data_IF_832650719782
#
_entry.id   IF_832650719782
#
_cell.length_a   1.000
_cell.length_b   1.000
_cell.length_c   1.000
_cell.angle_alpha   90.00
_cell.angle_beta   90.00
_cell.angle_gamma   90.00
#
_symmetry.space_group_name_H-M   'P 1'
#
loop_
_entity.id
_entity.type
_entity.pdbx_description
1 polymer ?
#
# COMPACT_ATOMS: atom_id res chain seq x y z
N UNK A 1 -9.79 11.74 -3.40
CA UNK A 1 -8.69 11.95 -4.64
C UNK A 1 -9.12 12.14 -5.54
N UNK A 2 -8.40 13.12 -6.36
CA UNK A 2 -9.03 13.05 -7.86
C UNK A 2 -7.36 13.50 -8.60
N UNK A 3 -6.99 11.83 -8.62
CA UNK A 3 -5.07 12.35 -8.51
C UNK A 3 -4.36 11.65 -9.26
N UNK A 4 -4.88 9.75 -9.94
CA UNK A 4 -4.21 9.51 -10.52
C UNK A 4 -4.31 9.63 -12.24
N UNK A 5 -3.13 9.70 -12.85
CA UNK A 5 -4.16 9.56 -14.77
C UNK A 5 -4.72 8.06 -14.26
N UNK A 6 -5.50 7.58 -15.73
CA UNK A 6 -6.02 6.27 -16.40
C UNK A 6 -5.38 5.36 -16.39
N UNK A 7 -3.70 5.25 -16.85
CA UNK A 7 -2.71 4.24 -16.91
C UNK A 7 -2.79 3.67 -15.58
N UNK A 8 -2.54 4.72 -13.98
CA UNK A 8 -2.07 4.67 -13.27
C UNK A 8 -3.37 4.12 -12.44
N UNK A 9 -4.47 4.59 -12.31
CA UNK A 9 -5.82 4.19 -12.06
C UNK A 9 -6.00 2.63 -12.55
N UNK A 10 -5.73 2.07 -13.56
CA UNK A 10 -6.03 0.51 -14.37
C UNK A 10 -4.99 -0.02 -13.17
N UNK A 11 -3.68 0.12 -13.07
CA UNK A 11 -2.49 -0.54 -12.38
C UNK A 11 -3.19 -0.60 -11.20
N UNK A 12 -3.64 0.39 -10.05
CA UNK A 12 -4.16 0.43 -9.11
C UNK A 12 -5.64 -0.45 -9.28
N UNK A 13 -5.98 -0.11 -9.43
CA UNK A 13 -7.53 -1.21 -9.81
C UNK A 13 -7.20 -2.57 -9.99
N UNK A 14 -6.30 -2.97 -10.24
CA UNK A 14 -5.96 -3.96 -10.78
C UNK A 14 -5.03 -4.81 -10.35
N UNK A 15 -4.00 -4.28 -9.23
CA UNK A 15 -3.62 -4.95 -8.16
C UNK A 15 -3.65 -4.94 -7.00
N UNK A 16 -5.13 -3.80 -6.87
CA UNK A 16 -5.99 -4.17 -5.16
C UNK A 16 -7.08 -4.51 -5.68
N UNK A 17 -7.33 -5.42 -6.63
CA UNK A 17 -8.83 -6.06 -6.92
C UNK A 17 -9.18 -7.10 -6.29
N UNK A 18 -10.16 -7.40 -5.25
CA UNK A 18 -10.64 -8.75 -4.36
C UNK A 18 -10.02 -8.31 -3.58
N UNK A 19 -8.94 -7.33 -2.79
CA UNK A 19 -8.36 -7.06 -1.40
C UNK A 19 -9.41 -6.24 -0.61
N UNK A 20 -9.43 -6.30 0.83
CA UNK A 20 -9.36 -5.27 1.76
C UNK A 20 -9.06 -4.52 2.21
N UNK A 21 -9.34 -3.35 2.57
CA UNK A 21 -8.31 -1.74 2.54
C UNK A 21 -8.44 -1.27 3.88
N UNK A 22 -7.03 -1.20 4.01
CA UNK A 22 -7.08 -0.56 5.30
C UNK A 22 -5.98 0.69 5.61
N UNK A 23 -5.80 1.57 6.72
CA UNK A 23 -4.59 2.69 6.73
C UNK A 23 -4.13 1.96 7.82
N UNK A 24 -3.00 1.08 7.66
CA UNK A 24 -1.92 0.77 8.58
C UNK A 24 -0.45 1.30 7.79
N UNK A 25 0.55 1.18 8.80
CA UNK A 25 1.92 1.35 8.36
C UNK A 25 2.24 -0.08 8.69
N UNK A 26 2.58 -0.96 8.18
CA UNK A 26 3.15 -2.31 8.17
C UNK A 26 4.58 -2.29 7.85
N UNK A 27 5.75 -2.59 7.93
CA UNK A 27 6.86 -3.12 7.64
C UNK A 27 6.85 -3.91 6.75
N UNK A 28 7.60 -3.66 5.39
CA UNK A 28 7.76 -4.78 4.38
C UNK A 28 8.61 -5.95 5.33
N UNK A 29 9.22 -6.47 5.79
CA UNK A 29 9.94 -7.34 6.40
C UNK A 29 8.95 -8.42 6.92
N UNK A 30 7.91 -7.50 8.14
CA UNK A 30 7.11 -8.21 8.47
C UNK A 30 5.86 -8.84 7.36
N UNK A 31 5.52 -8.22 6.44
CA UNK A 31 4.92 -9.03 5.26
C UNK A 31 5.68 -10.02 4.48
N UNK A 32 7.04 -10.17 4.11
CA UNK A 32 8.47 -10.94 4.07
C UNK A 32 8.08 -12.25 4.57
N UNK A 33 7.63 -12.02 6.37
CA UNK A 33 8.02 -12.87 6.99
C UNK A 33 6.78 -13.95 7.26
N UNK A 34 5.42 -13.13 6.56
CA UNK A 34 4.10 -14.25 6.55
C UNK A 34 4.08 -14.75 5.28
N UNK A 35 5.72 -14.71 4.24
CA UNK A 35 6.08 -16.03 3.32
C UNK A 35 5.48 -14.90 1.93
N UNK A 36 5.34 -13.87 1.94
CA UNK A 36 5.36 -13.02 0.84
C UNK A 36 6.65 -12.52 0.12
N UNK A 37 6.77 -12.05 -0.88
CA UNK A 37 7.84 -11.43 -1.26
C UNK A 37 7.47 -10.23 -2.45
N UNK A 38 8.18 -9.11 -2.21
CA UNK A 38 7.95 -8.09 -3.21
C UNK A 38 8.29 -8.48 -4.65
N UNK A 39 7.44 -8.10 -5.47
CA UNK A 39 7.26 -8.90 -6.94
C UNK A 39 7.27 -7.68 -7.79
N UNK A 40 6.54 -6.11 -7.49
CA UNK A 40 6.24 -4.90 -8.62
C UNK A 40 6.22 -4.21 -7.65
N UNK A 41 6.52 -2.74 -8.25
CA UNK A 41 6.80 -1.74 -7.89
C UNK A 41 6.59 -0.57 -8.60
N UNK A 42 5.39 0.12 -8.48
CA UNK A 42 4.71 1.42 -9.02
C UNK A 42 4.90 2.78 -8.80
N UNK A 43 5.48 3.49 -9.19
CA UNK A 43 5.94 4.94 -9.13
C UNK A 43 4.59 5.30 -9.50
N UNK A 44 4.16 6.38 -8.63
CA UNK A 44 2.37 7.07 -9.49
C UNK A 44 2.53 8.68 -8.81
N UNK A 45 3.19 9.13 -9.78
CA UNK A 45 2.97 10.75 -9.40
C UNK A 45 1.70 11.36 -10.08
N UNK A 46 0.98 12.00 -9.23
CA UNK A 46 -0.13 12.61 -9.64
C UNK A 46 0.05 13.85 -10.09
N UNK A 47 -1.11 14.66 -10.91
CA UNK A 47 -0.81 15.89 -11.73
C UNK A 47 -0.83 17.28 -11.07
N UNK A 48 -1.01 16.76 -9.55
CA UNK A 48 -0.60 18.09 -8.50
C UNK A 48 0.94 18.31 -8.17
N UNK A 49 1.49 17.02 -8.70
CA UNK A 49 3.17 16.50 -8.26
C UNK A 49 3.18 16.28 -6.82
N UNK A 50 2.33 15.39 -6.18
CA UNK A 50 2.03 14.66 -5.10
C UNK A 50 2.54 13.17 -5.16
N UNK A 51 3.88 12.87 -4.76
CA UNK A 51 4.29 11.44 -5.30
C UNK A 51 3.11 10.03 -4.28
N UNK A 52 3.53 9.29 -5.06
CA UNK A 52 2.48 7.95 -4.46
C UNK A 52 3.32 6.49 -4.56
N UNK A 53 4.12 5.28 -4.23
CA UNK A 53 4.64 4.37 -3.88
C UNK A 53 3.48 3.34 -4.21
N UNK A 54 3.38 2.25 -4.90
CA UNK A 54 3.02 1.24 -4.87
C UNK A 54 4.05 0.18 -5.00
N UNK A 55 3.44 -0.92 -3.81
CA UNK A 55 4.54 -2.00 -3.76
C UNK A 55 3.81 -3.19 -3.77
N UNK A 56 3.58 -4.25 -4.84
CA UNK A 56 2.99 -5.12 -4.60
C UNK A 56 3.77 -6.63 -3.95
N UNK A 57 3.47 -7.65 -3.09
CA UNK A 57 4.01 -8.72 -2.66
C UNK A 57 3.23 -9.53 -3.21
N UNK A 58 3.61 -10.85 -3.14
CA UNK A 58 3.34 -12.21 -3.78
C UNK A 58 3.50 -12.98 -2.91
N UNK A 59 2.99 -14.03 -2.60
CA UNK A 59 3.21 -15.62 -1.71
C UNK A 59 3.03 -16.50 -3.14
N UNK A 60 3.98 -17.74 -2.23
CA UNK A 60 3.45 -18.76 -3.12
C UNK A 60 2.24 -19.60 -3.65
N UNK A 61 1.07 -19.27 -3.44
CA UNK A 61 0.02 -19.54 -3.50
C UNK A 61 -0.72 -18.15 -4.40
N UNK A 62 -0.02 -17.13 -5.15
CA UNK A 62 -0.43 -16.31 -5.58
C UNK A 62 -1.30 -15.29 -4.78
N UNK A 63 -1.48 -15.69 -3.72
CA UNK A 63 -2.36 -14.11 -3.08
C UNK A 63 -1.41 -13.15 -2.83
N UNK A 64 -1.57 -11.70 -3.38
CA UNK A 64 -1.33 -10.45 -2.91
C UNK A 64 -1.64 -9.89 -2.00
N UNK A 65 -0.28 -8.98 -1.37
CA UNK A 65 -0.57 -7.81 -0.89
C UNK A 65 -0.11 -6.39 -1.23
N UNK A 66 -1.16 -5.60 -1.38
CA UNK A 66 -0.43 -4.11 -2.33
C UNK A 66 -0.16 -3.07 -0.70
N UNK A 67 0.38 -2.12 -0.94
CA UNK A 67 1.09 -1.42 0.15
C UNK A 67 1.14 0.09 -0.35
N UNK A 68 0.19 0.96 -0.52
CA UNK A 68 0.64 2.25 -0.88
C UNK A 68 1.34 3.34 -0.30
N UNK A 69 1.70 3.71 -0.19
CA UNK A 69 2.51 5.54 0.19
C UNK A 69 2.22 6.71 -0.82
N UNK A 70 1.74 7.39 0.05
CA UNK A 70 1.38 8.80 -0.53
C UNK A 70 2.13 9.82 0.23
N UNK A 71 2.79 10.60 -0.39
CA UNK A 71 3.61 12.00 0.64
C UNK A 71 2.84 13.13 -0.47
N UNK A 72 2.23 13.35 0.49
CA UNK A 72 1.07 15.08 -0.03
C UNK A 72 1.80 15.93 0.40
N UNK A 73 2.25 16.51 -0.43
CA UNK A 73 2.95 18.03 -0.18
C UNK A 73 1.79 19.41 0.63
N UNK A 74 1.69 19.60 1.46
CA UNK A 74 1.13 20.90 1.91
C UNK A 74 1.66 21.90 2.41
N UNK A 75 1.19 23.60 1.35
CA UNK A 75 1.81 24.46 2.00
C UNK A 75 2.10 25.00 3.36
N UNK A 76 0.96 24.66 4.09
CA UNK A 76 0.84 24.74 5.42
C UNK A 76 1.12 23.88 6.61
N UNK A 77 1.94 22.62 6.23
CA UNK A 77 2.00 21.42 7.17
C UNK A 77 2.93 20.67 7.00
N UNK A 78 3.82 20.93 5.92
CA UNK A 78 5.05 20.18 4.80
C UNK A 78 4.29 18.92 4.30
N UNK A 79 5.05 18.16 4.52
CA UNK A 79 5.46 16.59 3.57
C UNK A 79 4.38 16.25 4.69
N UNK A 80 3.34 15.26 3.90
CA UNK A 80 2.47 14.40 5.00
C UNK A 80 2.36 13.05 3.93
N UNK A 81 2.36 12.21 4.88
CA UNK A 81 2.82 10.54 4.44
C UNK A 81 1.79 9.97 4.96
N UNK A 82 1.19 9.34 3.81
CA UNK A 82 -0.13 8.41 3.89
C UNK A 82 0.29 7.44 3.86
N UNK A 83 -0.19 6.22 4.52
CA UNK A 83 0.04 4.62 3.92
C UNK A 83 -0.90 3.88 4.30
N UNK A 84 -1.31 2.87 3.06
CA UNK A 84 -2.44 1.95 2.81
C UNK A 84 -2.16 0.73 2.90
N UNK A 85 -2.65 0.01 3.10
CA UNK A 85 -2.52 -1.56 3.00
C UNK A 85 -3.94 -2.18 2.60
N UNK A 86 -3.52 -2.97 1.60
CA UNK A 86 -4.80 -4.00 0.65
C UNK A 86 -4.22 -5.24 0.97
N UNK A 87 -5.14 -6.05 1.36
CA UNK A 87 -4.53 -8.03 1.62
C UNK A 87 -6.18 -8.44 1.26
N UNK A 88 -5.66 -9.81 1.33
CA UNK A 88 -6.62 -10.56 1.16
C UNK A 88 -7.66 -10.89 2.87
N UNK A 89 -8.75 -10.82 2.95
CA UNK A 89 -9.40 -11.21 4.58
C UNK A 89 -9.10 -11.76 5.26
N UNK A 90 -8.36 -13.30 4.86
CA UNK A 90 -7.99 -13.85 6.23
C UNK A 90 -6.35 -13.54 6.79
N UNK A 91 -5.79 -12.37 5.71
CA UNK A 91 -4.46 -11.83 6.75
C UNK A 91 -4.44 -10.09 7.11
N UNK A 92 -5.56 -9.85 6.93
CA UNK A 92 -5.66 -8.22 7.54
C UNK A 92 -5.66 -8.22 8.75
N UNK A 93 -6.16 -9.51 10.08
CA UNK A 93 -5.99 -9.34 11.35
C UNK A 93 -4.38 -9.62 11.52
N UNK A 94 -4.01 -10.07 10.88
CA UNK A 94 -2.14 -10.19 10.81
C UNK A 94 -1.50 -8.99 11.40
N UNK A 95 -2.09 -8.08 10.15
CA UNK A 95 -1.57 -6.42 9.95
C UNK A 95 -1.79 -6.16 10.91
N UNK A 96 -3.08 -5.97 11.06
CA UNK A 96 -3.76 -5.09 12.22
C UNK A 96 -3.26 -5.47 13.34
N UNK A 97 -2.94 -6.70 13.59
CA UNK A 97 -1.83 -6.76 14.85
C UNK A 97 -0.68 -6.35 15.30
N UNK A 98 -0.33 -6.70 14.23
CA UNK A 98 1.44 -5.81 13.95
C UNK A 98 1.67 -4.49 14.42
N UNK A 99 0.73 -3.91 13.49
CA UNK A 99 0.29 -2.46 14.00
C UNK A 99 0.30 -2.14 15.02
N UNK A 100 -0.89 -2.48 15.95
CA UNK A 100 -1.15 -2.19 17.11
C UNK A 100 0.59 -2.40 18.26
N UNK A 101 1.35 -3.49 17.47
CA UNK A 101 1.83 -4.27 18.18
C UNK A 101 3.37 -3.48 18.72
N UNK A 102 2.92 -2.55 17.36
CA UNK A 102 4.50 -1.53 17.15
C UNK A 102 4.20 0.12 17.85
N UNK A 103 3.40 0.31 18.23
CA UNK A 103 2.28 1.35 18.57
C UNK A 103 2.74 1.72 20.21
N UNK A 104 3.72 0.77 20.65
CA UNK A 104 4.53 1.55 22.12
C UNK A 104 5.55 2.32 21.88
#
# INVERSE_FOLDING_TARGET
MKTLTEEQQLIFDKETENLEHTFLNVSSQFIESLGFKSVRFHEMANLRGDEADLEIFEDKAGRRIAKLCVTQFTHTEGDLLHISCYAPAGIMPLLEKEFNSGSR
#
